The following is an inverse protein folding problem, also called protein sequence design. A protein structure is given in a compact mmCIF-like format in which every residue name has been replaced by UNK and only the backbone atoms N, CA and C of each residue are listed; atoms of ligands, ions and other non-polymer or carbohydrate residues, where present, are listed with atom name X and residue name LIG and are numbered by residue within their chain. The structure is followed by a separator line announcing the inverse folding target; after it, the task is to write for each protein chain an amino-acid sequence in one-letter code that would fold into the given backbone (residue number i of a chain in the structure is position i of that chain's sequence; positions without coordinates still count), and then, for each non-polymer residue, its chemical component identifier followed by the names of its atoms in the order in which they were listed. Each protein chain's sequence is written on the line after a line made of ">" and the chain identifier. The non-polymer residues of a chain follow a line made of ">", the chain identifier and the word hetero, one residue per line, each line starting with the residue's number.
data_IF_333839605586
#
_entry.id   IF_333839605586
#
_cell.length_a   1.000
_cell.length_b   1.000
_cell.length_c   1.000
_cell.angle_alpha   90.00
_cell.angle_beta   90.00
_cell.angle_gamma   90.00
#
_symmetry.space_group_name_H-M   'P 1'
#
loop_
_entity.id
_entity.type
_entity.pdbx_description
1 polymer ?
#
# COMPACT_ATOMS: atom_id res chain seq x y z
N UNK A 1 -29.95 -4.25 -33.72
CA UNK A 1 -28.72 -3.62 -32.89
C UNK A 1 -29.28 -2.65 -31.74
N UNK A 2 -28.94 -3.16 -30.35
CA UNK A 2 -29.30 -2.11 -29.54
C UNK A 2 -29.35 -0.59 -29.76
N UNK A 3 -29.98 0.50 -29.77
CA UNK A 3 -29.37 1.75 -30.05
C UNK A 3 -28.54 2.18 -28.81
N UNK A 4 -27.00 2.59 -29.43
CA UNK A 4 -25.82 3.63 -28.57
C UNK A 4 -26.61 4.04 -27.26
N UNK A 5 -26.46 3.69 -26.01
CA UNK A 5 -27.07 4.46 -24.86
C UNK A 5 -26.35 6.04 -25.26
N UNK A 6 -27.62 7.05 -25.03
CA UNK A 6 -27.22 8.17 -25.14
C UNK A 6 -26.16 8.78 -23.64
N UNK A 7 -25.12 9.60 -24.84
CA UNK A 7 -24.04 10.26 -24.07
C UNK A 7 -24.76 11.81 -23.24
N UNK A 8 -24.11 11.40 -22.05
CA UNK A 8 -24.74 12.93 -20.81
C UNK A 8 -24.85 14.11 -21.32
N UNK A 9 -24.25 14.88 -22.34
CA UNK A 9 -24.22 16.04 -23.31
C UNK A 9 -25.53 16.00 -24.10
N UNK A 10 -26.02 14.48 -24.82
CA UNK A 10 -26.99 14.46 -25.45
C UNK A 10 -28.47 14.27 -24.43
N UNK A 11 -28.12 13.63 -23.98
CA UNK A 11 -29.49 13.94 -22.56
C UNK A 11 -29.52 15.41 -22.24
N UNK A 12 -28.08 16.07 -21.83
CA UNK A 12 -28.69 17.79 -21.55
C UNK A 12 -28.74 18.40 -22.84
N UNK A 13 -28.35 18.29 -24.14
CA UNK A 13 -29.27 18.89 -25.10
C UNK A 13 -30.77 18.40 -25.24
N UNK A 14 -30.87 17.18 -25.62
CA UNK A 14 -32.48 17.21 -25.40
C UNK A 14 -33.67 17.73 -24.26
N UNK A 15 -33.07 18.22 -23.23
CA UNK A 15 -33.45 18.44 -22.29
C UNK A 15 -33.56 20.06 -22.57
N UNK A 16 -32.45 20.59 -22.80
CA UNK A 16 -32.75 22.40 -23.42
C UNK A 16 -33.63 22.26 -24.95
N UNK A 17 -33.24 21.23 -25.01
CA UNK A 17 -33.97 21.32 -26.74
C UNK A 17 -35.95 21.32 -26.57
N UNK A 18 -36.00 20.00 -25.59
CA UNK A 18 -37.15 20.32 -25.07
C UNK A 18 -37.87 21.81 -23.73
N UNK A 19 -36.93 22.20 -23.21
CA UNK A 19 -37.33 23.39 -22.65
C UNK A 19 -37.34 24.18 -23.83
N UNK A 20 -36.83 24.62 -24.40
CA UNK A 20 -37.00 25.31 -25.99
C UNK A 20 -38.08 25.03 -26.47
N UNK A 21 -38.55 24.57 -26.99
CA UNK A 21 -40.08 23.73 -27.47
C UNK A 21 -40.84 24.50 -26.82
N UNK A 22 -41.19 23.71 -25.18
CA UNK A 22 -42.05 24.38 -24.14
C UNK A 22 -42.04 25.90 -24.28
N UNK A 23 -40.88 26.85 -24.45
CA UNK A 23 -41.03 28.32 -24.33
C UNK A 23 -40.92 28.94 -25.50
N UNK A 24 -40.98 28.54 -26.85
CA UNK A 24 -41.43 28.74 -28.07
C UNK A 24 -42.82 28.31 -28.73
N UNK A 25 -43.56 27.59 -27.83
CA UNK A 25 -45.02 27.22 -28.09
C UNK A 25 -45.78 28.50 -28.60
N UNK A 26 -46.59 28.77 -29.33
CA UNK A 26 -47.09 29.56 -29.61
C UNK A 26 -48.19 29.97 -28.54
N UNK A 27 -48.01 31.63 -28.28
CA UNK A 27 -49.20 31.76 -27.41
C UNK A 27 -50.44 31.86 -27.60
N UNK A 28 -51.69 31.34 -27.18
CA UNK A 28 -52.98 31.39 -27.42
C UNK A 28 -53.84 32.21 -25.99
N UNK A 29 -54.47 33.51 -25.95
CA UNK A 29 -55.31 34.15 -25.53
C UNK A 29 -56.09 33.14 -24.34
N UNK A 30 -56.14 33.31 -23.33
CA UNK A 30 -56.58 32.75 -22.27
C UNK A 30 -58.11 32.62 -22.42
N UNK A 31 -58.85 31.63 -22.51
CA UNK A 31 -60.54 32.09 -22.66
C UNK A 31 -60.99 33.05 -21.24
N UNK A 32 -60.30 33.07 -20.02
CA UNK A 32 -60.53 34.17 -19.91
C UNK A 32 -60.54 35.33 -19.73
N UNK A 33 -59.67 35.86 -20.53
CA UNK A 33 -59.05 37.03 -21.01
C UNK A 33 -59.94 37.48 -22.51
N UNK A 34 -60.39 36.41 -23.32
CA UNK A 34 -61.21 36.77 -24.26
C UNK A 34 -62.58 37.09 -23.45
N UNK A 35 -63.07 36.53 -22.93
CA UNK A 35 -64.50 36.68 -22.36
C UNK A 35 -64.17 38.58 -21.68
N UNK A 36 -63.09 38.58 -20.77
CA UNK A 36 -63.29 40.06 -20.59
C UNK A 36 -63.25 41.04 -21.48
N UNK A 37 -62.35 40.82 -22.09
CA UNK A 37 -62.05 41.51 -23.65
C UNK A 37 -64.11 41.83 -24.58
N UNK A 38 -64.37 41.09 -24.62
CA UNK A 38 -65.69 40.55 -24.95
C UNK A 38 -67.07 41.58 -24.10
N UNK A 39 -66.41 42.08 -22.92
CA UNK A 39 -67.27 42.38 -21.96
C UNK A 39 -67.18 43.84 -21.90
N UNK A 40 -65.86 44.72 -22.45
CA UNK A 40 -65.48 45.50 -22.67
C UNK A 40 -66.22 46.75 -23.15
N UNK A 41 -67.34 46.12 -24.58
CA UNK A 41 -67.91 46.93 -25.15
C UNK A 41 -67.62 47.47 -26.17
N UNK A 42 -67.23 49.29 -26.10
CA UNK A 42 -66.91 50.01 -26.91
C UNK A 42 -65.48 50.33 -26.45
N UNK A 43 -64.49 49.52 -25.48
CA UNK A 43 -63.02 49.56 -25.82
C UNK A 43 -62.64 48.01 -25.64
N UNK A 44 -63.13 47.54 -26.23
CA UNK A 44 -62.51 45.88 -26.94
C UNK A 44 -62.32 45.98 -27.85
N UNK A 45 -60.82 45.43 -27.70
CA UNK A 45 -60.41 44.92 -29.00
C UNK A 45 -60.46 44.01 -30.13
N UNK A 46 -60.74 44.49 -31.38
CA UNK A 46 -61.01 43.68 -32.26
C UNK A 46 -60.48 42.34 -32.07
N UNK A 47 -60.76 41.60 -32.62
CA UNK A 47 -60.23 39.99 -32.67
C UNK A 47 -59.43 39.66 -33.98
N UNK A 48 -59.38 40.43 -34.83
CA UNK A 48 -58.74 41.16 -35.95
C UNK A 48 -57.42 41.26 -35.80
N UNK A 49 -56.95 42.58 -35.07
CA UNK A 49 -56.19 42.89 -33.82
C UNK A 49 -55.70 42.56 -32.90
N UNK A 50 -56.14 41.59 -32.63
CA UNK A 50 -55.72 40.37 -31.53
C UNK A 50 -55.03 39.50 -32.36
N UNK A 51 -55.52 38.53 -32.99
CA UNK A 51 -54.97 37.66 -34.14
C UNK A 51 -53.65 38.25 -34.89
N UNK A 52 -53.57 39.52 -35.56
CA UNK A 52 -52.47 39.87 -36.00
C UNK A 52 -51.46 40.39 -34.65
N UNK A 53 -51.64 40.63 -34.12
CA UNK A 53 -50.66 40.96 -32.77
C UNK A 53 -50.40 39.33 -32.45
N UNK A 54 -50.90 38.31 -32.28
CA UNK A 54 -50.13 37.09 -31.81
C UNK A 54 -49.79 36.49 -32.77
N UNK A 55 -50.17 36.66 -33.97
CA UNK A 55 -49.36 36.15 -35.14
C UNK A 55 -47.94 36.72 -34.75
N UNK A 56 -47.84 38.23 -35.06
CA UNK A 56 -46.42 39.22 -34.77
C UNK A 56 -45.50 38.32 -33.82
N UNK A 57 -46.41 38.06 -33.07
CA UNK A 57 -45.64 37.96 -31.49
C UNK A 57 -45.16 36.61 -31.58
N UNK A 58 -45.80 35.34 -32.44
CA UNK A 58 -45.48 33.89 -32.48
C UNK A 58 -44.00 33.80 -33.20
N UNK A 59 -44.52 34.56 -34.39
CA UNK A 59 -43.32 34.62 -35.53
C UNK A 59 -42.29 35.36 -34.99
N UNK A 60 -42.00 36.82 -34.30
CA UNK A 60 -41.29 37.17 -33.70
C UNK A 60 -40.38 36.20 -32.52
N UNK A 61 -41.02 35.24 -31.45
CA UNK A 61 -40.79 34.45 -30.84
C UNK A 61 -40.10 33.53 -30.87
N UNK A 62 -40.87 32.40 -32.55
CA UNK A 62 -39.83 31.54 -33.19
C UNK A 62 -38.75 31.91 -33.73
N UNK A 63 -38.73 33.24 -34.47
CA UNK A 63 -37.23 33.95 -34.84
C UNK A 63 -36.20 34.15 -33.73
N UNK A 64 -36.90 34.68 -32.46
CA UNK A 64 -35.59 34.43 -31.64
C UNK A 64 -35.35 33.69 -30.82
N UNK A 65 -36.03 32.19 -30.24
CA UNK A 65 -35.98 30.69 -30.51
C UNK A 65 -35.27 30.32 -31.14
N UNK A 66 -35.10 30.37 -32.53
CA UNK A 66 -33.87 29.90 -34.06
C UNK A 66 -32.70 30.63 -33.41
N UNK A 67 -32.58 32.22 -33.46
CA UNK A 67 -31.63 32.95 -32.73
C UNK A 67 -30.51 32.60 -31.91
N UNK A 68 -31.27 32.44 -31.12
CA UNK A 68 -30.51 32.18 -29.57
C UNK A 68 -30.10 31.11 -29.39
N UNK A 69 -31.11 30.23 -29.60
CA UNK A 69 -30.80 28.62 -29.36
C UNK A 69 -30.89 27.82 -30.49
N UNK A 70 -29.31 28.25 -31.43
CA UNK A 70 -29.60 27.15 -32.22
C UNK A 70 -29.05 25.93 -31.86
N UNK A 71 -28.66 25.25 -32.84
CA UNK A 71 -28.66 23.66 -32.56
C UNK A 71 -26.87 23.57 -32.09
N UNK A 72 -26.02 24.44 -32.77
CA UNK A 72 -24.95 24.32 -31.74
C UNK A 72 -24.47 25.31 -30.95
N UNK A 73 -25.41 26.13 -30.43
CA UNK A 73 -24.95 26.83 -29.05
C UNK A 73 -25.89 26.57 -28.20
N UNK A 74 -27.06 25.04 -28.18
CA UNK A 74 -27.65 24.35 -27.40
C UNK A 74 -26.68 23.40 -26.80
N UNK A 75 -25.62 22.49 -27.82
CA UNK A 75 -24.68 21.80 -27.72
C UNK A 75 -23.47 22.30 -26.93
N UNK A 76 -23.14 22.71 -27.12
CA UNK A 76 -22.17 24.13 -26.60
C UNK A 76 -22.54 24.40 -25.23
N UNK A 77 -23.52 24.40 -24.51
CA UNK A 77 -23.99 25.01 -23.40
C UNK A 77 -24.33 23.68 -22.70
N UNK A 78 -24.56 22.48 -23.47
CA UNK A 78 -24.72 21.59 -22.59
C UNK A 78 -23.41 21.05 -22.57
N UNK A 79 -22.19 21.12 -23.13
CA UNK A 79 -21.06 20.97 -22.87
C UNK A 79 -20.44 21.88 -21.69
N UNK A 80 -20.19 23.27 -22.03
CA UNK A 80 -20.43 24.07 -20.67
C UNK A 80 -20.52 23.43 -19.32
N UNK A 81 -22.08 23.09 -19.59
CA UNK A 81 -22.80 22.84 -18.18
C UNK A 81 -21.95 21.63 -17.66
N UNK A 82 -21.58 20.69 -18.49
CA UNK A 82 -21.30 19.10 -18.13
C UNK A 82 -19.61 19.94 -17.70
N UNK A 83 -18.40 20.44 -18.09
CA UNK A 83 -17.29 21.06 -17.91
C UNK A 83 -17.64 21.55 -16.11
N UNK A 84 -18.43 22.59 -15.92
CA UNK A 84 -19.00 23.13 -14.97
C UNK A 84 -19.29 22.38 -13.74
N UNK A 85 -19.63 21.81 -13.91
CA UNK A 85 -20.20 19.71 -13.08
C UNK A 85 -19.10 19.25 -12.72
N UNK A 86 -18.01 19.32 -13.91
CA UNK A 86 -17.08 18.58 -13.26
C UNK A 86 -16.21 19.49 -12.72
N UNK A 87 -15.67 20.75 -13.07
CA UNK A 87 -14.46 21.42 -11.97
C UNK A 87 -15.25 21.91 -11.24
N UNK A 88 -16.69 22.08 -10.22
CA UNK A 88 -17.40 21.66 -8.89
C UNK A 88 -16.53 20.71 -8.69
N UNK A 89 -16.97 19.56 -9.34
CA UNK A 89 -16.04 18.34 -8.47
C UNK A 89 -14.99 18.18 -7.99
N UNK A 90 -13.63 18.54 -9.08
CA UNK A 90 -12.50 19.04 -8.99
C UNK A 90 -12.09 19.96 -7.90
N UNK A 91 -12.80 21.14 -8.10
CA UNK A 91 -12.69 22.22 -6.77
C UNK A 91 -12.78 21.31 -5.35
N UNK A 92 -14.09 19.83 -5.58
CA UNK A 92 -14.33 20.04 -4.43
C UNK A 92 -13.55 18.82 -3.80
N UNK A 93 -13.22 17.84 -4.94
CA UNK A 93 -12.14 16.99 -4.07
C UNK A 93 -10.78 17.66 -4.01
N UNK A 94 -10.28 19.21 -4.65
CA UNK A 94 -9.00 19.82 -3.89
C UNK A 94 -9.08 20.56 -3.18
N UNK A 95 -10.37 20.77 -2.41
CA UNK A 95 -10.43 21.63 -0.94
C UNK A 95 -10.33 20.57 0.02
N UNK A 96 -11.02 19.68 -0.24
CA UNK A 96 -11.24 18.14 0.78
C UNK A 96 -9.57 18.01 1.33
N UNK A 97 -8.80 17.87 -0.08
CA UNK A 97 -7.35 17.37 -0.09
C UNK A 97 -6.70 18.95 0.48
N UNK A 98 -6.83 19.91 0.44
CA UNK A 98 -6.20 21.22 1.23
C UNK A 98 -6.50 21.33 2.93
N UNK A 99 -7.86 21.11 2.74
CA UNK A 99 -8.79 20.93 4.22
C UNK A 99 -7.94 20.52 5.35
N UNK A 100 -7.42 18.96 4.92
CA UNK A 100 -6.75 17.33 4.97
C UNK A 100 -5.24 18.54 5.75
N UNK A 101 -4.42 18.82 4.98
CA UNK A 101 -3.40 19.23 5.64
C UNK A 101 -3.19 19.98 6.96
N UNK A 102 -4.06 21.22 7.63
CA UNK A 102 -3.99 22.19 8.39
C UNK A 102 -4.88 21.21 10.03
N UNK A 103 -3.61 20.23 10.65
CA UNK A 103 -3.85 20.11 11.77
C UNK A 103 -5.36 19.48 12.86
N UNK A 104 -5.19 18.41 13.74
CA UNK A 104 -6.44 18.12 14.68
C UNK A 104 -7.24 18.08 14.67
N UNK A 105 -8.00 17.56 13.59
CA UNK A 105 -9.44 16.93 13.35
C UNK A 105 -9.33 15.62 13.59
N UNK A 106 -9.16 15.59 15.46
CA UNK A 106 -9.61 13.51 15.72
C UNK A 106 -10.92 13.55 16.07
N UNK A 107 -11.97 14.04 14.75
CA UNK A 107 -13.43 13.70 14.67
C UNK A 107 -13.75 14.07 13.55
N UNK A 108 -13.11 14.84 12.78
CA UNK A 108 -13.61 15.62 11.25
C UNK A 108 -13.79 14.21 10.05
N UNK A 109 -14.23 13.50 10.39
CA UNK A 109 -14.61 12.44 8.86
C UNK A 109 -15.26 13.53 7.71
N UNK A 110 -14.44 14.56 7.35
CA UNK A 110 -14.66 15.17 6.21
C UNK A 110 -14.21 14.07 5.34
N UNK A 111 -14.19 13.35 4.55
CA UNK A 111 -13.72 11.96 3.81
C UNK A 111 -14.01 12.91 2.19
N UNK A 112 -13.33 12.96 1.58
CA UNK A 112 -13.51 13.54 0.73
C UNK A 112 -14.18 13.13 -0.42
N UNK A 113 -15.23 13.49 -0.53
CA UNK A 113 -16.40 12.42 -0.86
C UNK A 113 -16.36 12.57 -2.70
N UNK A 114 -15.40 13.06 -3.30
CA UNK A 114 -15.53 12.91 -4.59
C UNK A 114 -13.90 11.78 -4.83
N UNK A 115 -14.23 10.81 -5.55
CA UNK A 115 -13.45 10.34 -6.86
C UNK A 115 -12.65 11.58 -7.75
N UNK A 116 -11.79 12.38 -7.54
CA UNK A 116 -11.08 12.55 -8.77
C UNK A 116 -11.38 12.58 -10.19
N UNK A 117 -11.19 13.09 -10.86
CA UNK A 117 -11.27 12.59 -12.71
C UNK A 117 -9.55 11.74 -12.45
N UNK A 118 -10.25 10.61 -13.01
CA UNK A 118 -8.86 9.43 -13.50
C UNK A 118 -7.86 8.96 -11.80
N UNK A 119 -8.87 9.60 -10.76
CA UNK A 119 -7.83 8.48 -9.67
C UNK A 119 -7.76 7.45 -10.35
N UNK A 120 -6.35 6.75 -9.58
CA UNK A 120 -6.34 5.63 -9.51
C UNK A 120 -7.18 4.72 -8.89
N UNK A 121 -7.79 3.76 -9.49
CA UNK A 121 -8.73 2.83 -8.41
C UNK A 121 -8.09 2.04 -7.79
N UNK A 122 -7.05 1.88 -8.25
CA UNK A 122 -6.68 0.42 -7.54
C UNK A 122 -5.34 1.58 -6.20
N UNK A 123 -5.87 2.68 -6.09
CA UNK A 123 -5.02 2.84 -5.26
C UNK A 123 -5.68 2.62 -3.92
N UNK A 124 -4.83 2.36 -2.62
CA UNK A 124 -5.26 2.17 -1.38
C UNK A 124 -5.90 2.92 -0.71
N UNK A 125 -5.45 4.40 -0.90
CA UNK A 125 -6.39 5.82 -0.49
C UNK A 125 -7.65 6.22 -1.04
N UNK A 126 -8.02 5.82 -2.68
CA UNK A 126 -9.24 6.39 -3.32
C UNK A 126 -9.70 5.01 -3.16
N UNK A 127 -9.79 3.65 -2.48
CA UNK A 127 -10.24 2.90 -2.18
C UNK A 127 -11.06 2.83 -0.71
N UNK A 128 -10.48 3.49 -0.16
CA UNK A 128 -10.78 3.84 1.72
C UNK A 128 -11.67 4.92 1.25
N UNK A 129 -11.61 6.16 0.28
CA UNK A 129 -13.27 7.40 -0.11
C UNK A 129 -14.44 6.44 -0.45
N UNK A 130 -14.16 5.14 -0.87
CA UNK A 130 -15.48 4.53 -1.57
C UNK A 130 -16.63 4.38 -0.82
N UNK A 131 -17.78 4.80 -0.57
CA UNK A 131 -18.59 4.62 0.08
C UNK A 131 -19.10 3.21 0.34
N UNK A 132 -19.34 2.59 0.99
CA UNK A 132 -19.97 1.14 1.42
C UNK A 132 -21.56 1.12 0.99
N UNK A 133 -22.11 2.00 0.75
CA UNK A 133 -23.72 2.29 0.44
C UNK A 133 -23.84 2.67 -0.99
N UNK A 134 -25.45 2.84 -1.65
CA UNK A 134 -25.34 3.70 -3.28
C UNK A 134 -25.54 5.08 -2.47
N UNK A 135 -25.17 5.89 -2.51
CA UNK A 135 -25.65 7.40 -2.31
C UNK A 135 -26.82 7.82 -2.96
N UNK A 136 -27.54 7.57 -3.99
CA UNK A 136 -28.62 8.20 -4.48
C UNK A 136 -30.23 6.77 -3.57
N UNK A 137 -30.75 7.07 -2.74
CA UNK A 137 -31.91 6.14 -2.27
C UNK A 137 -32.37 5.78 -3.62
N UNK A 138 -32.74 6.85 -4.07
CA UNK A 138 -34.19 6.86 -5.41
C UNK A 138 -33.54 5.49 -6.40
N UNK A 139 -32.80 5.73 -6.75
CA UNK A 139 -31.81 4.53 -7.79
C UNK A 139 -32.20 3.38 -7.04
N UNK A 140 -31.15 3.07 -5.43
CA UNK A 140 -30.64 2.33 -4.86
C UNK A 140 -32.41 1.41 -4.69
N UNK A 141 -33.38 2.62 -4.75
CA UNK A 141 -35.02 1.78 -4.77
C UNK A 141 -35.13 1.64 -6.41
N UNK A 142 -34.79 1.66 -7.54
CA UNK A 142 -35.43 1.19 -8.60
C UNK A 142 -33.92 -0.14 -8.72
N UNK A 143 -33.08 0.00 -8.74
CA UNK A 143 -32.76 -1.26 -8.86
C UNK A 143 -31.68 -1.89 -7.63
N UNK A 144 -32.43 -2.64 -7.19
CA UNK A 144 -32.11 -2.81 -5.70
C UNK A 144 -31.07 -4.07 -5.91
N UNK A 145 -31.11 -4.99 -6.94
CA UNK A 145 -30.00 -6.17 -7.10
C UNK A 145 -28.66 -5.23 -7.33
N UNK A 146 -28.78 -3.88 -7.65
CA UNK A 146 -27.59 -3.52 -8.28
C UNK A 146 -26.65 -2.58 -6.89
N UNK A 147 -27.51 -2.26 -6.50
CA UNK A 147 -27.45 -1.43 -4.86
C UNK A 147 -26.38 -2.63 -4.00
N UNK A 148 -27.30 -3.94 -3.89
CA UNK A 148 -26.56 -4.79 -3.12
C UNK A 148 -25.27 -5.22 -3.90
N UNK A 149 -25.13 -5.72 -4.95
CA UNK A 149 -24.07 -6.10 -5.68
C UNK A 149 -22.85 -4.92 -5.19
N UNK A 150 -23.12 -3.78 -5.82
CA UNK A 150 -22.40 -2.61 -5.14
C UNK A 150 -22.10 -2.67 -3.70
N UNK A 151 -22.55 -2.87 -2.55
CA UNK A 151 -22.24 -2.80 -1.35
C UNK A 151 -20.91 -4.01 -1.05
N UNK A 152 -21.65 -5.50 -1.76
CA UNK A 152 -20.92 -6.40 -2.07
C UNK A 152 -19.31 -6.18 -2.19
N UNK A 153 -19.52 -5.92 -3.56
CA UNK A 153 -17.84 -5.40 -4.25
C UNK A 153 -16.98 -4.31 -3.56
N UNK A 154 -17.84 -3.28 -2.99
CA UNK A 154 -17.57 -2.21 -1.97
C UNK A 154 -16.65 -2.74 -1.47
N UNK A 155 -17.55 -3.89 -0.10
CA UNK A 155 -16.56 -4.27 0.99
C UNK A 155 -15.58 -5.27 0.89
N UNK A 156 -15.33 -6.32 -0.67
CA UNK A 156 -14.71 -7.16 -0.88
C UNK A 156 -13.55 -5.74 -1.34
N UNK A 157 -13.40 -4.88 -1.83
CA UNK A 157 -12.32 -3.76 -1.95
C UNK A 157 -11.64 -3.68 -1.16
N UNK A 158 -12.66 -2.74 0.09
CA UNK A 158 -12.09 -2.76 1.40
C UNK A 158 -11.15 -3.67 1.64
N UNK A 159 -11.81 -4.91 2.14
CA UNK A 159 -11.12 -6.22 2.28
C UNK A 159 -9.69 -6.48 2.17
N UNK A 160 -9.70 -6.21 0.57
CA UNK A 160 -8.22 -6.20 -0.46
C UNK A 160 -7.34 -5.02 -0.38
N UNK A 161 -8.21 -3.95 -0.43
CA UNK A 161 -7.00 -2.59 0.35
C UNK A 161 -6.31 -2.79 1.19
N UNK A 162 -7.07 -3.28 2.45
CA UNK A 162 -6.52 -3.99 3.50
C UNK A 162 -5.61 -4.61 3.84
N UNK A 163 -5.66 -5.81 3.07
CA UNK A 163 -4.90 -6.90 2.78
C UNK A 163 -3.51 -6.58 2.12
N UNK A 164 -3.13 -5.60 1.11
CA UNK A 164 -2.53 -4.62 0.39
C UNK A 164 -1.91 -4.16 0.97
N UNK A 165 -2.46 -3.27 2.09
CA UNK A 165 -1.76 -1.65 2.94
C UNK A 165 -0.75 -3.54 3.73
N UNK A 166 -1.07 -4.59 4.69
CA UNK A 166 -0.29 -4.77 5.17
C UNK A 166 0.58 -5.73 4.48
N UNK A 167 0.35 -6.07 3.38
CA UNK A 167 1.56 -6.90 2.61
C UNK A 167 2.63 -5.47 2.45
N UNK A 168 2.13 -4.56 1.90
CA UNK A 168 3.04 -3.38 1.58
C UNK A 168 3.86 -2.86 3.05
N UNK A 169 3.22 -3.16 4.27
CA UNK A 169 4.17 -2.54 5.56
C UNK A 169 4.83 -3.64 5.27
N UNK A 170 5.08 -5.01 5.28
CA UNK A 170 5.62 -6.06 5.30
C UNK A 170 7.10 -5.98 4.64
N UNK A 171 7.15 -5.63 3.34
CA UNK A 171 7.72 -5.03 2.70
C UNK A 171 8.61 -4.10 2.99
N UNK A 172 8.10 -3.22 3.49
CA UNK A 172 8.82 -1.60 3.82
C UNK A 172 9.60 -2.14 5.34
N UNK A 173 8.65 -3.00 5.84
CA UNK A 173 9.75 -3.27 6.91
C UNK A 173 10.71 -4.30 6.74
N UNK A 174 11.00 -5.22 6.04
CA UNK A 174 11.77 -6.35 5.08
C UNK A 174 12.68 -5.24 4.47
N UNK A 175 12.22 -4.06 3.86
CA UNK A 175 13.41 -3.36 2.92
C UNK A 175 14.21 -2.50 4.23
N UNK A 176 13.38 -1.77 4.91
CA UNK A 176 13.83 -1.11 5.97
C UNK A 176 15.04 -2.36 6.90
N UNK A 177 15.05 -3.40 6.86
CA UNK A 177 15.69 -4.24 7.90
C UNK A 177 16.91 -4.82 7.19
N UNK A 178 16.64 -4.85 5.60
CA UNK A 178 17.56 -5.30 5.05
C UNK A 178 18.72 -3.71 4.72
N UNK A 179 18.06 -2.41 4.93
CA UNK A 179 19.28 -1.24 4.66
C UNK A 179 20.11 -1.30 5.91
N UNK A 180 19.73 -1.72 7.17
CA UNK A 180 20.16 -1.62 8.15
C UNK A 180 20.95 -2.83 8.42
N UNK A 181 21.18 -4.26 7.81
CA UNK A 181 21.93 -4.66 7.50
C UNK A 181 22.67 -4.79 6.40
N UNK A 182 23.24 -3.79 5.42
CA UNK A 182 23.99 -3.71 4.31
C UNK A 182 25.14 -3.69 4.57
N UNK A 183 25.49 -2.78 5.62
CA UNK A 183 26.68 -2.40 6.63
C UNK A 183 27.39 -3.61 6.65
N UNK A 184 26.68 -4.42 7.63
CA UNK A 184 26.91 -5.80 7.89
C UNK A 184 27.13 -6.92 6.94
N UNK A 185 27.26 -7.12 5.67
CA UNK A 185 26.93 -7.92 4.49
C UNK A 185 28.22 -7.95 4.26
N UNK A 186 29.01 -9.03 4.77
CA UNK A 186 30.54 -9.55 4.78
C UNK A 186 30.52 -10.89 3.56
N UNK A 187 29.52 -10.80 2.92
CA UNK A 187 29.59 -11.73 1.68
C UNK A 187 29.94 -11.44 0.60
N UNK A 188 29.70 -9.83 0.34
CA UNK A 188 29.85 -9.19 -0.89
C UNK A 188 31.51 -8.85 -0.77
N UNK A 189 32.32 -8.79 0.05
CA UNK A 189 33.25 -8.09 0.00
C UNK A 189 34.59 -9.85 -0.15
N UNK A 190 33.70 -10.91 -0.11
CA UNK A 190 34.87 -11.93 -0.04
C UNK A 190 34.13 -12.48 -1.40
N UNK A 191 32.86 -12.99 -1.78
CA UNK A 191 32.32 -13.12 -3.05
C UNK A 191 33.34 -12.63 -4.13
N UNK A 192 33.38 -11.29 -4.46
CA UNK A 192 34.54 -10.33 -5.01
C UNK A 192 35.71 -10.83 -5.34
N UNK A 193 36.81 -11.40 -4.13
CA UNK A 193 37.99 -11.75 -4.10
C UNK A 193 38.10 -13.29 -4.79
N UNK A 194 36.94 -13.75 -4.78
CA UNK A 194 37.18 -15.37 -5.49
C UNK A 194 37.04 -15.31 -7.05
N UNK A 195 36.77 -13.92 -7.62
CA UNK A 195 36.42 -13.91 -9.20
C UNK A 195 37.49 -12.63 -9.63
N UNK A 196 38.55 -12.52 -9.26
CA UNK A 196 39.57 -11.86 -9.47
C UNK A 196 40.80 -11.70 -9.15
N UNK A 197 41.78 -12.60 -9.40
CA UNK A 197 42.82 -12.21 -9.44
C UNK A 197 43.50 -11.06 -10.03
N UNK A 198 44.61 -10.25 -9.51
CA UNK A 198 45.23 -9.72 -10.13
C UNK A 198 45.28 -8.02 -10.16
N UNK A 199 46.37 -6.78 -9.63
CA UNK A 199 46.19 -5.53 -9.81
C UNK A 199 46.08 -4.70 -8.40
N UNK A 200 47.03 -4.78 -7.58
CA UNK A 200 48.09 -4.03 -7.14
C UNK A 200 47.71 -2.77 -7.12
N UNK A 201 48.03 -2.40 -6.10
CA UNK A 201 48.53 -0.77 -5.81
C UNK A 201 47.91 0.23 -5.68
N UNK A 202 47.47 0.69 -4.36
CA UNK A 202 47.15 2.56 -3.98
C UNK A 202 45.54 2.69 -4.09
N UNK A 203 45.38 3.13 -3.33
CA UNK A 203 44.18 3.90 -3.29
C UNK A 203 43.41 3.68 -1.63
N UNK A 204 43.95 4.33 -0.37
CA UNK A 204 43.43 5.15 0.29
C UNK A 204 41.76 4.45 1.46
N UNK A 205 42.42 3.39 1.73
CA UNK A 205 41.71 3.17 2.85
C UNK A 205 41.12 3.50 4.14
N UNK A 206 40.58 4.84 3.86
CA UNK A 206 40.23 5.56 4.82
C UNK A 206 38.45 5.70 4.87
N UNK A 207 37.77 4.51 3.92
CA UNK A 207 37.30 4.87 3.84
C UNK A 207 35.91 3.86 4.94
N UNK A 208 36.02 3.71 6.31
CA UNK A 208 34.87 3.68 7.02
C UNK A 208 34.09 2.56 7.13
N UNK A 209 34.71 0.98 6.76
CA UNK A 209 34.00 -0.33 6.78
C UNK A 209 34.13 -1.08 8.12
N UNK A 210 35.20 -0.77 8.88
CA UNK A 210 35.71 -1.16 10.09
C UNK A 210 34.67 -2.01 11.46
N UNK A 211 33.23 -1.57 10.67
CA UNK A 211 32.03 -1.86 11.96
C UNK A 211 31.60 -3.69 11.65
N UNK A 212 31.62 -4.34 12.45
CA UNK A 212 31.92 -4.21 14.04
C UNK A 212 32.31 -5.93 14.33
N UNK A 213 33.26 -5.91 15.35
CA UNK A 213 33.83 -7.42 15.43
C UNK A 213 33.26 -8.46 14.79
N UNK A 214 33.69 -8.80 13.84
CA UNK A 214 34.31 -10.45 13.76
C UNK A 214 33.92 -11.31 15.10
N UNK A 215 32.67 -12.04 14.82
CA UNK A 215 32.98 -12.43 16.45
C UNK A 215 33.35 -13.51 17.19
N UNK A 216 34.52 -13.10 17.99
CA UNK A 216 35.22 -14.05 18.40
C UNK A 216 35.27 -15.63 18.32
N UNK A 217 34.35 -15.69 18.66
CA UNK A 217 33.15 -17.19 19.31
C UNK A 217 32.90 -18.01 18.45
N UNK A 218 32.81 -17.48 17.15
CA UNK A 218 32.13 -17.92 16.23
C UNK A 218 32.87 -19.57 15.48
N UNK A 219 32.38 -20.74 15.26
CA UNK A 219 34.14 -21.70 14.59
C UNK A 219 34.46 -20.73 13.18
N UNK A 220 35.67 -21.06 13.53
CA UNK A 220 36.88 -19.91 12.73
C UNK A 220 36.79 -18.77 12.91
N UNK A 221 37.13 -18.46 14.60
CA UNK A 221 37.24 -16.78 15.01
C UNK A 221 38.83 -16.64 15.62
N UNK A 222 39.10 -15.36 15.44
CA UNK A 222 40.41 -14.95 16.05
C UNK A 222 40.62 -15.75 17.71
N UNK A 223 40.17 -15.77 18.42
CA UNK A 223 40.05 -16.36 19.39
C UNK A 223 40.24 -17.85 19.36
N UNK A 224 39.24 -18.47 18.43
CA UNK A 224 40.00 -19.87 18.63
C UNK A 224 40.90 -20.05 17.93
N UNK A 225 41.40 -19.15 17.16
CA UNK A 225 42.73 -19.57 16.66
C UNK A 225 44.17 -19.57 17.43
N UNK A 226 43.71 -18.61 18.64
CA UNK A 226 44.80 -17.99 19.21
C UNK A 226 44.41 -19.18 20.70
N UNK A 227 43.20 -19.81 20.75
CA UNK A 227 43.16 -21.49 22.19
C UNK A 227 43.91 -22.36 21.20
N UNK A 228 43.50 -22.66 19.96
CA UNK A 228 44.25 -23.86 19.25
C UNK A 228 46.09 -23.20 18.69
N UNK A 229 46.40 -22.28 19.19
CA UNK A 229 47.35 -21.66 19.07
C UNK A 229 48.24 -21.90 20.49
N UNK A 230 47.17 -21.92 21.64
CA UNK A 230 47.66 -22.37 23.02
C UNK A 230 47.62 -23.62 23.43
N UNK A 231 46.48 -24.18 22.95
CA UNK A 231 46.83 -25.93 23.08
C UNK A 231 48.12 -26.63 22.27
N UNK A 232 48.56 -25.83 21.04
CA UNK A 232 49.81 -26.65 20.34
C UNK A 232 50.87 -25.94 21.50
N UNK A 233 50.42 -25.24 22.16
CA UNK A 233 52.05 -24.68 22.57
C UNK A 233 52.12 -25.08 24.32
N UNK A 234 50.72 -25.36 24.58
CA UNK A 234 50.54 -26.54 26.11
C UNK A 234 51.27 -27.92 26.10
N UNK A 235 50.67 -28.63 24.71
CA UNK A 235 51.16 -29.75 24.31
C UNK A 235 52.87 -29.60 24.28
N UNK A 236 53.11 -28.94 23.55
CA UNK A 236 54.84 -28.67 23.16
C UNK A 236 55.86 -28.37 24.73
N UNK A 237 55.26 -27.92 25.53
CA UNK A 237 55.63 -27.83 26.67
C UNK A 237 55.19 -28.76 27.13
N UNK A 238 54.32 -29.48 27.78
CA UNK A 238 53.92 -30.61 28.41
C UNK A 238 55.42 -31.49 27.66
N UNK A 239 55.58 -31.94 26.72
CA UNK A 239 56.45 -32.67 25.95
C UNK A 239 57.80 -32.29 26.66
N UNK A 240 57.73 -31.17 26.55
CA UNK A 240 59.39 -30.63 26.79
C UNK A 240 59.70 -31.19 28.51
N UNK A 241 58.59 -30.95 29.20
CA UNK A 241 58.81 -31.11 30.76
C UNK A 241 58.76 -32.77 30.94
N UNK A 242 58.45 -33.51 30.22
CA UNK A 242 58.22 -34.74 30.42
C UNK A 242 59.91 -35.02 30.11
N UNK A 243 60.54 -34.65 29.04
CA UNK A 243 61.46 -34.78 28.54
C UNK A 243 62.54 -34.64 29.63
N UNK A 244 62.25 -33.23 30.77
CA UNK A 244 62.73 -33.26 31.49
C UNK A 244 63.03 -33.45 32.67
N UNK A 245 62.20 -34.17 33.20
CA UNK A 245 61.77 -35.00 34.20
C UNK A 245 62.32 -36.39 33.84
N UNK A 246 62.54 -37.07 32.73
CA UNK A 246 62.96 -38.26 32.45
C UNK A 246 64.24 -38.20 32.87
N UNK A 247 64.92 -36.98 32.80
CA UNK A 247 66.52 -36.46 32.58
C UNK A 247 66.25 -36.23 33.80
N UNK A 248 65.99 -36.18 34.61
CA UNK A 248 66.00 -35.16 35.80
C UNK A 248 65.99 -36.97 36.94
N UNK A 249 64.94 -37.69 36.74
CA UNK A 249 65.26 -39.34 37.03
C UNK A 249 66.04 -39.81 36.74
N UNK A 250 66.75 -40.17 35.55
CA UNK A 250 67.90 -40.18 34.96
C UNK A 250 68.99 -39.60 35.66
N UNK A 251 69.15 -38.40 36.09
CA UNK A 251 69.91 -37.57 36.88
C UNK A 251 70.14 -38.59 38.35
N UNK A 252 69.32 -38.53 38.97
CA UNK A 252 69.18 -38.55 40.09
C UNK A 252 68.69 -40.34 40.56
N UNK A 253 69.08 -41.24 39.70
CA UNK A 253 68.64 -42.77 39.79
C UNK A 253 70.02 -43.55 39.73
N UNK A 254 71.23 -42.71 39.44
CA UNK A 254 72.46 -43.69 38.98
C UNK A 254 72.79 -44.66 40.55
N UNK A 255 72.29 -45.44 40.31
CA UNK A 255 72.79 -46.86 41.78
C UNK A 255 72.06 -47.63 42.05
N UNK A 256 72.37 -48.54 41.10
CA UNK A 256 72.18 -50.23 41.63
C UNK A 256 70.59 -50.75 42.58
N UNK A 257 70.13 -51.96 42.04
CA UNK A 257 69.26 -52.36 42.44
C UNK A 257 68.08 -53.67 42.30
N UNK A 258 68.82 -55.08 41.40
CA UNK A 258 67.76 -55.56 41.17
C UNK A 258 66.63 -56.05 41.86
N UNK A 259 65.53 -55.50 41.13
CA UNK A 259 64.06 -57.03 41.17
C UNK A 259 63.37 -56.21 40.61
N UNK A 260 63.15 -56.89 39.53
CA UNK A 260 63.06 -58.48 39.00
C UNK A 260 61.00 -58.03 39.28
N UNK A 261 60.13 -57.97 38.43
CA UNK A 261 59.42 -58.45 38.36
C UNK A 261 58.10 -58.53 39.86
N UNK A 262 57.20 -57.76 39.41
CA UNK A 262 55.90 -58.01 39.84
C UNK A 262 54.84 -56.86 39.50
N UNK A 263 53.72 -57.82 38.56
CA UNK A 263 52.50 -57.38 38.02
C UNK A 263 52.31 -55.93 37.82
N UNK A 264 52.37 -55.69 36.49
CA UNK A 264 51.90 -55.06 35.72
C UNK A 264 49.90 -55.76 35.03
N UNK A 265 48.75 -55.16 35.96
CA UNK A 265 47.87 -55.80 36.29
C UNK A 265 46.87 -54.62 36.27
N UNK A 266 46.66 -54.10 35.70
CA UNK A 266 44.88 -53.76 35.24
C UNK A 266 44.64 -52.70 36.26
N UNK A 267 44.14 -51.07 36.68
CA UNK A 267 43.07 -50.40 36.63
C UNK A 267 43.38 -49.52 36.34
N UNK A 268 42.92 -49.67 34.88
CA UNK A 268 42.72 -48.52 33.29
C UNK A 268 41.44 -49.07 33.40
N UNK A 269 40.33 -49.12 33.78
CA UNK A 269 38.93 -49.51 33.13
C UNK A 269 37.67 -48.50 34.14
N UNK A 270 37.07 -47.85 33.46
CA UNK A 270 35.98 -46.89 33.54
C UNK A 270 36.09 -45.92 34.15
N UNK A 271 36.33 -44.83 34.04
CA UNK A 271 34.60 -44.22 33.25
C UNK A 271 34.45 -42.79 33.47
N UNK A 272 35.09 -42.64 31.94
CA UNK A 272 35.04 -41.34 31.00
C UNK A 272 33.44 -41.12 30.99
N UNK A 273 32.55 -40.17 32.21
CA UNK A 273 30.96 -39.65 31.81
C UNK A 273 31.24 -38.63 30.97
N UNK A 274 31.06 -39.34 29.85
CA UNK A 274 30.67 -38.03 28.63
C UNK A 274 29.04 -38.35 28.67
N UNK A 275 28.34 -37.12 28.15
CA UNK A 275 27.24 -36.76 28.02
C UNK A 275 26.39 -37.05 29.58
N UNK A 276 26.02 -35.39 29.75
CA UNK A 276 24.79 -34.37 30.20
C UNK A 276 24.56 -33.78 28.82
N UNK A 277 24.22 -33.43 27.82
CA UNK A 277 24.05 -32.58 26.84
C UNK A 277 22.50 -33.08 25.84
N UNK A 278 22.01 -34.68 26.26
CA UNK A 278 20.83 -34.84 25.16
C UNK A 278 19.81 -34.32 26.34
N UNK A 279 20.01 -34.40 28.12
CA UNK A 279 19.13 -33.95 28.88
C UNK A 279 18.55 -32.71 28.96
N UNK A 280 19.63 -32.12 28.30
CA UNK A 280 18.77 -30.35 28.35
C UNK A 280 17.99 -30.20 27.02
N UNK A 281 17.86 -30.80 25.81
CA UNK A 281 17.20 -30.84 24.89
C UNK A 281 16.07 -31.35 25.12
N UNK A 282 16.13 -32.48 26.06
CA UNK A 282 15.15 -33.36 25.97
C UNK A 282 13.90 -32.35 27.33
N UNK A 283 14.73 -31.81 28.00
CA UNK A 283 13.71 -31.05 29.03
C UNK A 283 13.74 -29.41 28.40
N UNK A 284 14.07 -29.16 27.07
CA UNK A 284 13.21 -28.15 26.58
C UNK A 284 12.13 -28.49 25.61
N UNK A 285 12.08 -29.64 24.62
CA UNK A 285 11.06 -30.23 24.31
C UNK A 285 9.73 -30.43 25.40
N UNK A 286 10.23 -31.00 26.27
CA UNK A 286 8.97 -31.09 27.44
C UNK A 286 8.31 -30.02 27.74
N UNK A 287 9.38 -29.15 27.69
CA UNK A 287 8.56 -27.55 27.94
C UNK A 287 7.52 -26.82 26.91
N UNK A 288 8.19 -26.94 25.87
CA UNK A 288 7.25 -27.13 24.70
C UNK A 288 5.87 -27.45 24.37
N UNK A 289 6.15 -28.54 24.51
CA UNK A 289 4.84 -29.99 24.91
C UNK A 289 3.94 -29.64 25.60
N UNK A 290 4.38 -29.00 26.65
CA UNK A 290 3.73 -28.40 27.89
C UNK A 290 2.71 -26.88 27.80
N UNK A 291 3.20 -26.09 26.86
CA UNK A 291 2.91 -25.00 26.36
C UNK A 291 1.61 -25.04 25.10
N UNK A 292 1.92 -26.11 24.31
CA UNK A 292 0.92 -26.23 23.02
C UNK A 292 -0.06 -26.86 23.67
N UNK A 293 -0.36 -27.64 24.95
CA UNK A 293 -1.41 -28.40 25.65
C UNK A 293 -2.64 -27.43 26.34
N UNK A 294 -1.61 -26.06 26.96
CA UNK A 294 -2.71 -25.01 27.74
C UNK A 294 -2.90 -24.24 26.64
N UNK A 295 -3.29 -23.73 25.19
CA UNK A 295 -3.52 -23.20 24.45
C UNK A 295 -4.93 -24.09 23.76
#
# INVERSE_FOLDING_TARGET
>A
MAPTPPTIVSLKQNFLTAQTRLLSQPLTPTRAWRNNNSSQGDNSLSEKAIDDALFKLNHRLQQHSRRVYAPQATRHVAEQIDQLYWNAADAAATRGARDGDDGDNEDGKEVAEGLGQGADLADPAVIATLPLEWDIPSEAASHPLEAKRYAELAAELHTLAERRRQAAARVARLQRMRALLEPFDTSSSSAGAAAGGGGDDGGDESGGGRGVQENLVTRNGEIEAELQRMRMLLARVGGRVAMLKEQEQAGRGGGGGSSADSSMGSLFSERGGTMEVDDVEMDEQRKVGQLLENF
#
